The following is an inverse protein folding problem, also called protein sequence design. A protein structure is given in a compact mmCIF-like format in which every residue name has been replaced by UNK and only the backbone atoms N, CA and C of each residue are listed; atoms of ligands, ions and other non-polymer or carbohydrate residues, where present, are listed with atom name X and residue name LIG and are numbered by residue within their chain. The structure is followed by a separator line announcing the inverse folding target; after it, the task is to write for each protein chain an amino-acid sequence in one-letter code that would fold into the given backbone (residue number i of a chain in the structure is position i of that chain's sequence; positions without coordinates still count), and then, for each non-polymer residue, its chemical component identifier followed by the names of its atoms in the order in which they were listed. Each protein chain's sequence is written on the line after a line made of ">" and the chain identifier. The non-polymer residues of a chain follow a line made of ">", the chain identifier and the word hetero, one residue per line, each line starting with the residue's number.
data_IF_293872629315
#
_entry.id   IF_293872629315
#
_cell.length_a   1.000
_cell.length_b   1.000
_cell.length_c   1.000
_cell.angle_alpha   90.00
_cell.angle_beta   90.00
_cell.angle_gamma   90.00
#
_symmetry.space_group_name_H-M   'P 1'
#
loop_
_entity.id
_entity.type
_entity.pdbx_description
1 polymer ?
#
# COMPACT_ATOMS: atom_id res chain seq x y z
N UNK A 1 6.31 -28.74 -19.22
CA UNK A 1 5.89 -28.33 -20.21
C UNK A 1 4.78 -27.82 -19.55
N UNK A 2 4.32 -26.57 -19.62
CA UNK A 2 3.04 -25.89 -19.35
C UNK A 2 1.81 -25.94 -20.36
N UNK A 3 0.91 -26.77 -20.35
CA UNK A 3 -0.52 -27.07 -21.21
C UNK A 3 -0.70 -25.82 -21.00
N UNK A 4 -1.37 -25.24 -22.08
CA UNK A 4 -2.04 -23.57 -21.84
C UNK A 4 -3.29 -23.82 -22.49
N UNK A 5 -4.56 -23.25 -21.51
CA UNK A 5 -6.22 -22.84 -22.08
C UNK A 5 -6.18 -21.52 -22.15
N UNK A 6 -6.82 -20.48 -23.22
CA UNK A 6 -7.24 -19.48 -23.28
C UNK A 6 -8.83 -19.03 -23.01
N UNK A 7 -9.63 -17.68 -22.27
CA UNK A 7 -10.48 -18.00 -22.70
C UNK A 7 -10.92 -16.32 -22.51
N UNK A 8 -11.41 -15.65 -23.61
CA UNK A 8 -11.91 -13.94 -23.37
C UNK A 8 -13.02 -14.02 -23.04
N UNK A 9 -12.93 -12.85 -21.43
CA UNK A 9 -14.09 -12.83 -21.15
C UNK A 9 -14.32 -11.02 -21.26
N UNK A 10 -15.29 -10.81 -22.02
CA UNK A 10 -16.11 -9.43 -22.82
C UNK A 10 -15.94 -8.34 -21.69
N UNK A 11 -16.97 -9.04 -20.62
CA UNK A 11 -17.47 -8.38 -19.62
C UNK A 11 -16.03 -7.37 -18.62
N UNK A 12 -15.07 -7.65 -18.84
CA UNK A 12 -13.95 -7.46 -18.42
C UNK A 12 -12.66 -6.97 -19.29
N UNK A 13 -13.18 -7.01 -20.63
CA UNK A 13 -12.04 -6.86 -21.84
C UNK A 13 -11.05 -7.27 -21.53
N UNK A 14 -10.84 -8.63 -20.52
CA UNK A 14 -9.61 -9.60 -20.63
C UNK A 14 -9.69 -11.15 -20.79
N UNK A 15 -8.43 -11.54 -21.52
CA UNK A 15 -7.84 -12.95 -21.59
C UNK A 15 -7.75 -13.92 -20.32
N UNK A 16 -7.95 -14.59 -19.81
CA UNK A 16 -7.86 -15.50 -18.72
C UNK A 16 -6.59 -16.71 -19.93
N UNK A 17 -5.53 -16.48 -19.37
CA UNK A 17 -4.69 -17.76 -19.35
C UNK A 17 -4.32 -18.74 -18.36
N UNK A 18 -4.45 -19.75 -18.52
CA UNK A 18 -4.56 -20.97 -17.53
C UNK A 18 -3.34 -21.52 -17.87
N UNK A 19 -2.21 -21.77 -16.84
CA UNK A 19 -0.73 -22.77 -17.62
C UNK A 19 -1.03 -23.80 -16.66
N UNK A 20 -0.94 -24.77 -17.23
CA UNK A 20 -0.96 -26.23 -16.63
C UNK A 20 -0.07 -27.40 -16.33
N UNK A 21 1.02 -27.68 -15.41
CA UNK A 21 1.76 -28.52 -15.52
C UNK A 21 1.52 -29.96 -14.88
N UNK A 22 1.95 -31.15 -15.28
CA UNK A 22 1.60 -32.05 -14.50
C UNK A 22 2.57 -32.66 -13.34
N UNK A 23 3.53 -32.50 -13.71
CA UNK A 23 4.50 -32.95 -12.68
C UNK A 23 5.98 -31.98 -12.45
N UNK A 24 6.19 -31.01 -11.28
CA UNK A 24 5.46 -31.40 -10.58
C UNK A 24 3.94 -30.67 -10.57
N UNK A 25 2.46 -30.92 -9.89
CA UNK A 25 1.64 -30.34 -10.39
C UNK A 25 1.95 -28.73 -10.17
N UNK A 26 1.24 -27.89 -10.77
CA UNK A 26 1.25 -26.72 -11.13
C UNK A 26 0.06 -26.54 -12.18
N UNK A 27 -0.78 -25.52 -11.56
CA UNK A 27 -1.89 -24.62 -12.33
C UNK A 27 -2.15 -22.87 -11.88
N UNK A 28 -1.80 -22.27 -12.94
CA UNK A 28 -2.14 -20.86 -12.68
C UNK A 28 -2.94 -20.16 -13.51
N UNK A 29 -3.59 -18.95 -13.31
CA UNK A 29 -4.72 -18.58 -13.85
C UNK A 29 -3.68 -17.12 -13.94
N UNK A 30 -3.84 -16.38 -15.11
CA UNK A 30 -3.47 -14.78 -15.31
C UNK A 30 -4.40 -14.13 -15.96
N UNK A 31 -4.88 -13.50 -15.47
CA UNK A 31 -5.77 -12.31 -16.66
C UNK A 31 -4.48 -11.02 -17.23
N UNK A 32 -4.88 -11.13 -18.78
CA UNK A 32 -4.11 -10.89 -19.95
C UNK A 32 -5.37 -9.42 -20.43
N UNK A 33 -4.67 -8.17 -20.64
CA UNK A 33 -5.85 -7.11 -21.13
C UNK A 33 -5.82 -7.61 -22.28
N UNK A 34 -7.66 -6.95 -23.10
CA UNK A 34 -7.82 -7.32 -23.97
C UNK A 34 -8.05 -8.82 -24.43
N UNK A 35 -8.59 -8.84 -25.56
CA UNK A 35 -8.99 -10.41 -26.68
C UNK A 35 -7.52 -10.59 -27.21
N UNK A 36 -6.61 -11.57 -26.69
CA UNK A 36 -5.66 -12.34 -26.75
C UNK A 36 -5.82 -13.73 -27.41
N UNK A 37 -6.98 -14.17 -27.67
CA UNK A 37 -7.20 -15.89 -27.91
C UNK A 37 -6.86 -15.82 -29.37
N UNK A 38 -6.40 -14.97 -30.18
CA UNK A 38 -5.48 -15.47 -30.97
C UNK A 38 -4.29 -15.37 -31.36
N UNK A 39 -3.80 -15.00 -30.04
CA UNK A 39 -1.97 -14.63 -29.83
C UNK A 39 -1.34 -16.55 -30.13
N UNK A 40 -0.21 -16.25 -30.17
CA UNK A 40 0.14 -17.77 -30.05
C UNK A 40 0.87 -18.12 -28.61
N UNK A 41 0.40 -19.38 -28.05
CA UNK A 41 0.13 -20.06 -27.14
C UNK A 41 2.11 -19.37 -25.82
N UNK A 42 3.17 -19.44 -26.85
CA UNK A 42 4.27 -19.34 -26.19
C UNK A 42 4.69 -18.10 -26.04
N UNK A 43 4.01 -17.06 -27.04
CA UNK A 43 3.55 -15.41 -26.38
C UNK A 43 3.05 -15.52 -24.80
N UNK A 44 1.46 -15.91 -25.10
CA UNK A 44 1.11 -16.24 -23.46
C UNK A 44 1.57 -16.47 -22.54
N UNK A 45 2.22 -17.92 -22.87
CA UNK A 45 3.21 -18.70 -21.64
C UNK A 45 4.27 -17.76 -21.67
N UNK A 46 5.11 -16.68 -22.10
CA UNK A 46 5.84 -15.82 -21.77
C UNK A 46 5.56 -14.76 -20.80
N UNK A 47 4.21 -14.10 -21.65
CA UNK A 47 3.81 -12.66 -20.57
C UNK A 47 3.05 -13.73 -18.84
N UNK A 48 2.66 -14.43 -19.59
CA UNK A 48 1.92 -15.29 -18.25
C UNK A 48 2.77 -15.57 -17.17
N UNK A 49 3.99 -16.19 -17.74
CA UNK A 49 4.97 -16.37 -16.49
C UNK A 49 6.07 -14.70 -16.18
N UNK A 50 6.01 -14.00 -16.64
CA UNK A 50 6.67 -12.98 -16.28
C UNK A 50 5.89 -12.50 -15.25
N UNK A 51 4.82 -12.38 -15.05
CA UNK A 51 3.63 -12.00 -14.12
C UNK A 51 3.64 -13.17 -12.64
N UNK A 52 3.73 -14.30 -12.84
CA UNK A 52 3.94 -15.14 -12.04
C UNK A 52 5.20 -15.27 -11.74
N UNK A 53 6.27 -14.74 -11.94
CA UNK A 53 7.85 -15.01 -11.82
C UNK A 53 7.93 -14.49 -9.95
N UNK A 54 7.24 -14.25 -9.34
CA UNK A 54 7.33 -14.25 -7.86
C UNK A 54 6.85 -15.45 -7.69
N UNK A 55 6.24 -16.03 -8.14
CA UNK A 55 5.39 -17.71 -7.87
C UNK A 55 6.48 -18.99 -8.05
N UNK A 56 6.71 -18.73 -9.13
CA UNK A 56 7.67 -19.20 -10.23
C UNK A 56 8.97 -19.52 -9.44
N UNK A 57 9.59 -18.44 -8.60
CA UNK A 57 11.02 -18.42 -8.10
C UNK A 57 11.21 -18.01 -6.53
N UNK A 58 10.52 -18.47 -5.60
CA UNK A 58 10.15 -18.23 -4.27
C UNK A 58 11.37 -17.67 -3.57
N UNK A 59 12.61 -18.05 -4.43
CA UNK A 59 14.24 -17.92 -3.54
C UNK A 59 14.46 -16.71 -4.20
N UNK A 60 14.04 -16.07 -5.28
CA UNK A 60 14.52 -14.71 -5.83
C UNK A 60 13.78 -13.86 -4.84
N UNK A 61 12.00 -13.93 -5.06
CA UNK A 61 11.17 -13.58 -3.85
C UNK A 61 11.65 -12.74 -2.67
N UNK A 62 12.36 -14.09 -2.00
CA UNK A 62 12.73 -14.13 -0.60
C UNK A 62 13.76 -13.48 -0.77
N UNK A 63 14.71 -13.35 -1.38
CA UNK A 63 15.73 -12.41 -1.72
C UNK A 63 15.78 -10.75 -2.16
N UNK A 64 14.73 -10.34 -2.78
CA UNK A 64 13.80 -8.91 -2.93
C UNK A 64 13.58 -8.79 -1.67
N UNK A 65 12.73 -9.36 -1.02
CA UNK A 65 12.00 -8.97 0.46
C UNK A 65 13.22 -8.75 1.64
N UNK A 66 14.03 -9.71 1.23
CA UNK A 66 15.24 -9.60 2.67
C UNK A 66 15.74 -8.19 2.16
N UNK A 67 16.14 -7.32 0.88
CA UNK A 67 16.54 -6.89 0.70
C UNK A 67 15.64 -5.53 1.10
N UNK A 68 14.88 -5.10 0.80
CA UNK A 68 13.91 -3.91 1.52
C UNK A 68 13.58 -4.31 2.92
N UNK A 69 13.48 -5.19 3.21
CA UNK A 69 13.40 -5.39 5.15
C UNK A 69 15.02 -5.15 5.83
N UNK A 70 16.07 -5.01 5.02
CA UNK A 70 17.43 -4.38 4.86
C UNK A 70 17.13 -2.73 5.10
N UNK A 71 16.62 -2.80 4.21
CA UNK A 71 16.67 -1.33 3.69
C UNK A 71 15.80 -0.25 4.66
N UNK A 72 14.49 -0.93 5.11
CA UNK A 72 13.44 -0.26 6.04
C UNK A 72 14.07 -0.84 7.59
N UNK A 73 15.00 -1.67 7.77
CA UNK A 73 15.70 -1.47 8.91
C UNK A 73 16.28 -0.58 9.66
N UNK A 74 17.57 -0.65 8.02
CA UNK A 74 18.16 1.37 7.86
C UNK A 74 18.09 2.45 8.36
N UNK A 75 16.61 2.90 7.64
CA UNK A 75 15.56 3.75 7.60
C UNK A 75 15.40 3.83 9.36
N UNK A 76 14.95 3.19 9.96
CA UNK A 76 14.58 2.96 11.16
C UNK A 76 15.72 3.34 12.16
N UNK A 77 16.99 2.99 12.14
CA UNK A 77 17.97 3.49 12.23
C UNK A 77 18.23 4.39 12.13
N UNK A 78 18.41 4.75 11.50
CA UNK A 78 18.69 6.09 11.25
C UNK A 78 17.97 7.64 11.18
N UNK A 79 16.55 7.08 11.56
CA UNK A 79 15.77 7.78 12.67
C UNK A 79 15.78 7.82 13.77
N UNK A 80 15.53 6.76 14.36
CA UNK A 80 16.08 6.39 15.53
C UNK A 80 17.11 7.43 16.35
N UNK A 81 18.60 7.36 15.43
CA UNK A 81 19.52 7.79 15.80
C UNK A 81 19.54 9.43 15.54
N UNK A 82 18.19 9.80 14.41
CA UNK A 82 18.38 11.43 14.42
C UNK A 82 17.46 11.68 15.56
N UNK A 83 16.49 11.12 16.13
CA UNK A 83 15.56 11.27 17.08
C UNK A 83 16.37 11.43 18.34
N UNK A 84 17.32 10.12 19.10
CA UNK A 84 17.88 10.06 20.07
C UNK A 84 19.23 11.04 20.34
N UNK A 85 19.61 11.06 19.06
CA UNK A 85 20.60 12.59 19.03
C UNK A 85 20.20 13.83 19.21
N UNK A 86 19.09 14.18 19.68
CA UNK A 86 18.56 15.72 19.59
C UNK A 86 18.27 16.43 18.39
N UNK A 87 18.97 16.06 17.22
CA UNK A 87 19.24 17.23 16.59
C UNK A 87 18.05 17.24 15.15
N UNK A 88 16.65 17.03 15.65
CA UNK A 88 15.60 17.04 14.90
C UNK A 88 15.34 18.68 14.81
N UNK A 89 16.09 19.26 13.88
CA UNK A 89 15.63 20.69 13.12
C UNK A 89 15.12 20.50 12.10
N UNK A 90 13.68 21.15 11.94
CA UNK A 90 13.43 21.71 10.87
C UNK A 90 13.07 21.62 9.44
N UNK A 91 14.22 22.04 9.63
CA UNK A 91 14.99 21.79 7.94
C UNK A 91 15.74 20.16 7.43
N UNK A 92 15.92 19.61 8.99
CA UNK A 92 16.20 18.55 8.25
C UNK A 92 14.84 17.20 8.32
N UNK A 93 13.90 17.38 9.00
CA UNK A 93 12.28 16.81 8.77
C UNK A 93 11.95 17.11 7.23
N UNK A 94 12.19 18.62 6.87
CA UNK A 94 11.79 18.74 5.38
C UNK A 94 12.67 18.15 4.67
N UNK A 95 13.74 18.31 4.46
CA UNK A 95 14.58 17.59 3.75
C UNK A 95 14.65 16.05 3.45
N UNK A 96 14.48 15.07 4.82
CA UNK A 96 13.81 13.93 5.01
C UNK A 96 12.33 13.39 4.25
N UNK A 97 11.23 14.38 4.46
CA UNK A 97 10.21 14.35 3.63
C UNK A 97 10.30 14.62 2.01
N UNK A 98 10.90 15.77 1.88
CA UNK A 98 11.34 15.85 0.14
C UNK A 98 12.05 14.41 -0.39
N UNK A 99 12.95 14.13 0.49
CA UNK A 99 13.67 12.88 -0.17
C UNK A 99 12.54 11.55 -0.15
N UNK A 100 11.14 11.61 0.47
CA UNK A 100 10.19 10.33 0.49
C UNK A 100 9.23 10.82 -0.54
N UNK A 101 9.17 11.79 -0.91
CA UNK A 101 7.77 12.41 -1.88
C UNK A 101 8.79 11.95 -2.77
N UNK A 102 9.98 12.79 -3.41
CA UNK A 102 10.74 12.07 -4.82
C UNK A 102 10.38 10.53 -4.67
N UNK A 103 10.89 9.80 -3.95
CA UNK A 103 11.08 8.54 -4.01
C UNK A 103 9.62 7.53 -4.23
N UNK A 104 8.46 8.59 -3.72
CA UNK A 104 7.15 7.75 -3.89
C UNK A 104 6.46 8.35 -5.22
N UNK A 105 7.30 9.73 -5.87
CA UNK A 105 6.57 10.13 -6.96
C UNK A 105 5.33 10.69 -7.00
N UNK A 106 5.35 11.59 -5.51
CA UNK A 106 4.19 12.39 -5.53
C UNK A 106 4.98 13.97 -5.65
N UNK A 107 3.90 14.54 -6.44
CA UNK A 107 4.26 15.82 -6.98
C UNK A 107 3.57 16.79 -6.35
N UNK A 108 4.75 17.22 -5.09
CA UNK A 108 3.94 18.21 -3.54
C UNK A 108 2.77 19.26 -4.60
N UNK A 109 1.55 19.07 -4.48
CA UNK A 109 0.46 19.88 -5.04
C UNK A 109 0.71 21.03 -4.22
N UNK A 110 0.88 22.67 -5.05
CA UNK A 110 1.09 23.81 -4.22
C UNK A 110 0.66 24.31 -3.04
N UNK A 111 1.02 24.78 -1.87
CA UNK A 111 0.67 24.82 -0.58
C UNK A 111 -0.30 26.08 -1.26
N UNK A 112 -1.66 25.75 -1.11
CA UNK A 112 -3.33 26.73 -1.00
C UNK A 112 -2.75 27.41 -0.53
N UNK A 113 -2.40 29.09 -0.12
CA UNK A 113 -2.35 30.61 0.05
C UNK A 113 -3.20 30.47 1.34
N UNK A 114 -3.16 30.53 2.29
CA UNK A 114 -3.84 30.93 3.75
C UNK A 114 -4.66 32.05 2.90
N UNK A 115 -6.01 31.89 2.78
CA UNK A 115 -6.81 33.01 3.10
C UNK A 115 -7.36 33.65 4.05
N UNK A 116 -7.41 34.65 4.91
CA UNK A 116 -7.94 34.60 6.23
C UNK A 116 -9.14 34.20 6.34
N UNK A 117 -9.84 33.04 7.02
CA UNK A 117 -10.68 33.00 7.72
C UNK A 117 -11.68 34.08 8.51
N UNK A 118 -12.91 34.13 7.86
CA UNK A 118 -13.33 35.15 8.87
C UNK A 118 -14.51 34.04 9.48
N UNK A 119 -14.15 34.74 11.03
CA UNK A 119 -15.45 34.60 11.65
C UNK A 119 -15.53 33.29 12.80
N UNK A 120 -14.72 33.72 14.36
CA UNK A 120 -15.22 32.92 15.41
C UNK A 120 -16.71 32.52 15.43
N UNK A 121 -16.88 31.30 15.34
CA UNK A 121 -18.35 30.73 16.09
C UNK A 121 -17.73 30.04 17.20
N UNK A 122 -17.69 30.76 18.14
CA UNK A 122 -17.92 30.74 19.57
C UNK A 122 -18.92 29.45 20.24
N UNK A 123 -18.39 28.24 19.88
CA UNK A 123 -18.85 26.88 20.20
C UNK A 123 -18.71 26.91 22.03
N UNK A 124 -20.09 27.24 22.71
CA UNK A 124 -19.59 27.06 24.11
C UNK A 124 -20.29 25.78 24.76
N UNK A 125 -19.58 24.91 25.15
CA UNK A 125 -19.82 23.52 25.71
C UNK A 125 -20.20 23.86 27.18
N UNK A 126 -21.42 23.18 27.51
CA UNK A 126 -21.46 23.40 28.99
C UNK A 126 -21.41 21.82 29.48
N UNK A 127 -21.02 21.94 30.46
CA UNK A 127 -20.49 20.66 31.42
C UNK A 127 -21.27 19.72 32.16
N UNK A 128 -21.93 18.20 31.56
CA UNK A 128 -22.61 17.45 31.93
C UNK A 128 -22.58 16.89 33.44
N UNK A 129 -22.55 17.69 34.10
CA UNK A 129 -22.30 17.52 35.93
C UNK A 129 -22.88 18.11 36.74
N UNK A 130 -24.08 18.42 36.96
CA UNK A 130 -24.76 18.34 38.17
C UNK A 130 -26.10 17.52 37.88
N UNK A 131 -26.20 16.09 37.37
CA UNK A 131 -27.46 15.58 37.74
C UNK A 131 -27.42 14.65 39.38
N UNK A 132 -28.63 15.61 39.91
CA UNK A 132 -29.28 15.25 41.23
C UNK A 132 -28.46 13.66 41.63
N UNK A 133 -28.08 14.04 43.41
CA UNK A 133 -27.97 12.94 44.03
C UNK A 133 -28.51 13.79 45.85
N UNK A 134 -29.88 13.45 45.36
CA UNK A 134 -30.68 13.50 47.03
C UNK A 134 -31.44 12.58 46.95
N UNK A 135 -31.35 11.88 46.93
CA UNK A 135 -32.29 10.62 48.32
C UNK A 135 -31.41 10.29 49.09
N UNK A 136 -32.09 10.73 50.64
CA UNK A 136 -32.38 10.09 51.82
C UNK A 136 -32.00 11.56 53.40
N UNK A 137 -33.21 11.94 53.82
CA UNK A 137 -33.32 12.01 55.00
C UNK A 137 -33.16 10.86 55.87
N UNK A 138 -32.75 10.89 57.22
CA UNK A 138 -32.48 9.88 58.13
C UNK A 138 -33.72 9.78 58.85
N UNK A 139 -34.44 8.45 59.30
CA UNK A 139 -34.85 8.56 60.73
C UNK A 139 -33.94 8.67 61.98
N UNK A 140 -34.57 9.10 62.83
CA UNK A 140 -34.64 9.24 63.95
C UNK A 140 -35.21 10.29 64.78
#
# INVERSE_FOLDING_TARGET
>A
MFKIEKMYYSGLNETKVRLMQEDPYRDFVVSLIGDRTKDNDDILRQEAISILNLELNPTFAIGEIKKELIKQKKMILDLQTTIVGGNLTDSKIDDMLGDISDKLGVEETPKEKETPNPTESKITIEDPKNLDTDKKEGQQ
#
